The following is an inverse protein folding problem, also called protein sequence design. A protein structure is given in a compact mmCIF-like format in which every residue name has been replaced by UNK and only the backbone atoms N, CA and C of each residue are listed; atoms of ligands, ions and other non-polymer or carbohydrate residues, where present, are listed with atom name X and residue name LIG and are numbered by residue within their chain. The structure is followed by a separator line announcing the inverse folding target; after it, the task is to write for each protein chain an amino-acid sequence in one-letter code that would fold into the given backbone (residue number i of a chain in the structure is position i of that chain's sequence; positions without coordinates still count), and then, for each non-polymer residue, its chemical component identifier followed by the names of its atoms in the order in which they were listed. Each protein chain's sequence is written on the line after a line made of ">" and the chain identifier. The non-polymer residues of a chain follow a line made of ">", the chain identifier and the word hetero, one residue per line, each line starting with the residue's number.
data_IF_264973585197
#
_entry.id   IF_264973585197
#
_cell.length_a   1.000
_cell.length_b   1.000
_cell.length_c   1.000
_cell.angle_alpha   90.00
_cell.angle_beta   90.00
_cell.angle_gamma   90.00
#
_symmetry.space_group_name_H-M   'P 1'
#
loop_
_entity.id
_entity.type
_entity.pdbx_description
1 polymer ?
#
# COMPACT_ATOMS: atom_id res chain seq x y z
N UNK A 1 27.94 -31.46 -7.98
CA UNK A 1 27.17 -30.04 -7.50
C UNK A 1 25.50 -30.95 -7.47
N UNK A 2 25.41 -30.32 -6.53
CA UNK A 2 23.59 -30.62 -6.06
C UNK A 2 22.67 -29.23 -7.02
N UNK A 3 21.47 -30.16 -7.75
CA UNK A 3 21.03 -29.45 -8.67
C UNK A 3 20.06 -28.96 -7.59
N UNK A 4 19.29 -29.53 -6.73
CA UNK A 4 18.63 -28.75 -5.69
C UNK A 4 18.92 -27.73 -5.11
N UNK A 5 20.20 -27.72 -4.85
CA UNK A 5 20.91 -26.70 -3.92
C UNK A 5 20.60 -25.34 -4.15
N UNK A 6 19.71 -24.82 -3.77
CA UNK A 6 18.94 -23.56 -4.18
C UNK A 6 19.11 -22.43 -3.25
N UNK A 7 19.58 -22.61 -2.48
CA UNK A 7 19.60 -21.14 -1.04
C UNK A 7 19.48 -20.14 -2.11
N UNK A 8 19.06 -19.42 -2.34
CA UNK A 8 19.22 -17.95 -3.20
C UNK A 8 18.72 -16.58 -2.13
N UNK A 9 19.80 -16.00 -1.89
CA UNK A 9 19.69 -14.44 -0.81
C UNK A 9 19.54 -13.59 -1.93
N UNK A 10 18.18 -13.20 -1.37
CA UNK A 10 17.71 -11.94 -2.52
C UNK A 10 17.28 -10.79 -1.75
N UNK A 11 18.16 -9.66 -2.12
CA UNK A 11 18.12 -8.24 -0.88
C UNK A 11 17.44 -7.18 -1.84
N UNK A 12 16.26 -6.42 -2.05
CA UNK A 12 15.72 -5.70 -2.30
C UNK A 12 15.21 -4.21 -1.90
N UNK A 13 15.20 -3.86 -2.45
CA UNK A 13 14.25 -2.39 -2.24
C UNK A 13 12.94 -2.20 -2.71
N UNK A 14 12.01 -1.25 -2.42
CA UNK A 14 11.08 -1.09 -3.02
C UNK A 14 9.66 0.21 -2.31
N UNK A 15 8.94 0.55 -2.93
CA UNK A 15 7.73 1.08 -2.81
C UNK A 15 6.82 0.72 -3.17
N UNK A 16 5.84 0.33 -1.88
CA UNK A 16 4.53 0.18 -1.77
C UNK A 16 3.60 1.01 -1.28
N UNK A 17 2.99 1.59 -2.15
CA UNK A 17 1.66 2.53 -2.33
C UNK A 17 0.51 1.67 -1.65
N UNK A 18 -0.69 2.78 -0.98
CA UNK A 18 -1.74 2.05 -0.14
C UNK A 18 -2.26 3.45 0.24
N UNK A 19 -3.54 2.82 0.58
CA UNK A 19 -4.12 4.07 0.17
C UNK A 19 -6.13 3.40 0.20
N UNK A 20 -7.16 4.10 0.01
CA UNK A 20 -8.59 3.83 0.05
C UNK A 20 -8.99 3.62 -1.45
N UNK A 21 -9.80 3.47 -1.93
CA UNK A 21 -10.39 2.90 -2.85
C UNK A 21 -11.73 4.27 -2.89
N UNK A 22 -11.17 5.77 -3.45
CA UNK A 22 -12.26 6.91 -3.05
C UNK A 22 -13.73 6.58 -3.61
N UNK A 23 -14.17 5.63 -4.55
CA UNK A 23 -15.53 5.22 -5.20
C UNK A 23 -15.93 4.55 -3.96
N UNK A 24 -15.88 3.97 -3.01
CA UNK A 24 -16.23 3.63 -1.54
C UNK A 24 -16.63 4.45 -0.68
N UNK A 25 -15.90 5.69 -1.00
CA UNK A 25 -16.29 6.89 0.05
C UNK A 25 -17.53 7.55 0.29
N UNK A 26 -18.13 7.92 0.88
CA UNK A 26 -18.90 8.56 1.08
C UNK A 26 -19.14 9.32 2.01
N UNK A 27 -19.82 11.08 1.76
CA UNK A 27 -19.60 11.52 2.90
C UNK A 27 -20.96 12.11 2.66
N UNK A 28 -21.94 12.59 3.71
CA UNK A 28 -23.44 13.17 4.18
C UNK A 28 -22.98 14.46 4.15
N UNK A 29 -24.49 15.09 3.70
CA UNK A 29 -24.54 16.52 4.31
C UNK A 29 -24.08 16.87 5.27
N UNK A 30 -23.69 18.13 6.02
CA UNK A 30 -24.09 18.17 7.39
C UNK A 30 -24.93 18.64 8.00
N UNK A 31 -24.88 17.85 8.90
CA UNK A 31 -26.51 18.00 9.71
C UNK A 31 -26.60 19.39 10.75
N UNK A 32 -27.40 19.43 11.31
CA UNK A 32 -28.11 20.67 12.53
C UNK A 32 -27.02 21.39 13.09
N UNK A 33 -25.51 20.32 13.54
CA UNK A 33 -24.88 20.36 14.41
C UNK A 33 -23.22 20.61 13.02
N UNK A 34 -23.50 20.56 12.18
CA UNK A 34 -22.23 20.69 11.36
C UNK A 34 -21.63 19.55 11.43
N UNK A 35 -22.14 18.32 11.66
CA UNK A 35 -21.50 17.19 11.88
C UNK A 35 -21.59 16.28 10.40
N UNK A 36 -20.57 15.88 9.93
CA UNK A 36 -20.64 15.45 8.37
C UNK A 36 -19.97 14.32 8.75
N UNK A 37 -20.78 13.20 8.84
CA UNK A 37 -20.40 11.52 8.50
C UNK A 37 -19.37 10.69 7.19
N UNK A 38 -18.63 10.92 7.38
CA UNK A 38 -17.98 9.69 6.28
C UNK A 38 -17.91 8.36 6.44
N UNK A 39 -18.67 7.94 5.19
CA UNK A 39 -17.69 6.27 5.45
C UNK A 39 -16.82 5.90 4.62
N UNK A 40 -16.14 5.30 5.26
CA UNK A 40 -14.14 5.13 5.11
C UNK A 40 -14.28 3.58 4.58
N UNK A 41 -13.59 2.93 3.21
CA UNK A 41 -13.53 1.46 3.57
C UNK A 41 -12.40 1.32 3.88
N UNK A 42 -11.58 0.24 4.02
CA UNK A 42 -10.15 -0.54 4.64
C UNK A 42 -9.42 0.09 3.24
N UNK A 43 -7.99 0.39 3.86
CA UNK A 43 -7.06 0.64 2.76
C UNK A 43 -6.48 -0.76 2.26
N UNK A 44 -6.08 -0.33 0.81
CA UNK A 44 -5.61 -1.39 0.24
C UNK A 44 -4.01 -1.51 -0.73
N UNK A 45 -3.69 -2.48 -1.01
CA UNK A 45 -2.42 -1.72 -1.93
C UNK A 45 -2.88 -1.54 -3.22
N UNK A 46 -2.21 -0.55 -3.54
CA UNK A 46 -2.28 0.11 -5.00
C UNK A 46 -1.74 0.26 -5.63
N UNK A 47 -0.42 -0.14 -5.65
CA UNK A 47 0.63 -0.27 -6.37
C UNK A 47 1.92 -1.10 -5.57
N UNK A 48 2.71 -1.55 -5.92
CA UNK A 48 3.84 -2.51 -5.60
C UNK A 48 5.31 -1.89 -6.86
N UNK A 49 6.54 -0.98 -6.42
CA UNK A 49 7.68 -1.15 -7.37
C UNK A 49 8.84 -1.34 -6.52
N UNK A 50 9.10 -2.83 -7.31
CA UNK A 50 10.56 -3.12 -6.26
C UNK A 50 11.16 -2.17 -7.51
N UNK A 51 12.65 -1.68 -6.85
CA UNK A 51 13.49 -1.14 -7.52
C UNK A 51 14.40 -2.37 -8.50
N UNK A 52 13.83 -2.45 -9.78
CA UNK A 52 15.05 -3.76 -10.73
C UNK A 52 16.49 -3.41 -10.31
N UNK A 53 17.20 -2.14 -9.54
CA UNK A 53 18.20 -2.37 -9.51
C UNK A 53 18.81 -2.02 -7.80
N UNK A 54 17.78 -2.48 -7.23
CA UNK A 54 18.25 -2.65 -5.84
C UNK A 54 18.02 -4.28 -5.80
N UNK A 55 17.36 -5.44 -6.76
CA UNK A 55 17.86 -6.85 -6.79
C UNK A 55 19.11 -7.23 -6.69
N UNK A 56 19.79 -7.45 -5.51
CA UNK A 56 21.06 -8.10 -5.37
C UNK A 56 21.40 -9.06 -6.35
N UNK A 57 22.31 -9.73 -6.74
CA UNK A 57 22.14 -10.76 -8.08
C UNK A 57 22.62 -12.32 -6.21
N UNK A 58 21.97 -12.96 -6.62
CA UNK A 58 21.30 -14.31 -5.92
C UNK A 58 22.40 -15.20 -5.68
N UNK A 59 22.39 -15.43 -4.41
CA UNK A 59 23.80 -16.10 -4.07
C UNK A 59 23.37 -17.11 -3.71
N UNK A 60 23.83 -18.15 -4.17
CA UNK A 60 23.90 -19.78 -3.69
C UNK A 60 24.63 -19.78 -3.14
N UNK A 61 25.05 -21.00 -2.38
CA UNK A 61 26.29 -21.60 -1.61
C UNK A 61 27.44 -21.74 -2.41
N UNK A 62 27.55 -21.91 -3.78
CA UNK A 62 28.30 -22.47 -4.97
C UNK A 62 28.46 -21.60 -6.26
N UNK A 63 27.52 -20.60 -6.12
CA UNK A 63 27.49 -20.19 -7.47
C UNK A 63 28.37 -18.45 -7.69
N UNK A 64 28.80 -18.53 -6.38
CA UNK A 64 29.61 -16.93 -7.46
C UNK A 64 30.27 -16.72 -8.16
N UNK A 65 30.30 -17.57 -9.17
CA UNK A 65 31.09 -17.86 -10.28
C UNK A 65 30.06 -17.69 -11.14
N UNK A 66 28.78 -18.26 -11.11
CA UNK A 66 27.69 -18.05 -11.95
C UNK A 66 26.87 -17.07 -12.50
N UNK A 67 26.61 -16.56 -13.61
CA UNK A 67 26.20 -15.31 -13.55
C UNK A 67 24.29 -15.45 -14.00
N UNK A 68 23.97 -14.38 -13.92
CA UNK A 68 22.51 -14.63 -13.52
C UNK A 68 22.56 -14.26 -15.38
N UNK A 69 21.59 -14.83 -15.71
CA UNK A 69 20.53 -14.73 -17.32
C UNK A 69 19.94 -13.50 -17.07
N UNK A 70 19.31 -12.96 -18.16
CA UNK A 70 18.39 -12.08 -18.36
C UNK A 70 17.49 -12.57 -17.84
N UNK A 71 17.08 -13.59 -18.50
CA UNK A 71 15.41 -14.14 -18.39
C UNK A 71 15.25 -14.65 -16.97
N UNK A 72 16.23 -15.38 -15.99
CA UNK A 72 16.16 -15.25 -14.74
C UNK A 72 16.08 -13.74 -13.85
N UNK A 73 17.11 -12.91 -14.64
CA UNK A 73 16.37 -11.63 -13.62
C UNK A 73 15.18 -11.06 -14.00
N UNK A 74 14.41 -11.06 -15.18
CA UNK A 74 13.04 -11.00 -15.31
C UNK A 74 12.50 -11.72 -14.11
N UNK A 75 12.32 -13.31 -13.94
CA UNK A 75 11.43 -14.28 -13.26
C UNK A 75 12.00 -14.05 -11.71
N UNK A 76 13.20 -13.57 -11.83
CA UNK A 76 13.34 -13.07 -9.89
C UNK A 76 12.30 -11.80 -9.87
N UNK A 77 12.73 -10.84 -10.63
CA UNK A 77 11.75 -9.13 -10.82
C UNK A 77 10.91 -9.69 -10.43
N UNK A 78 9.79 -10.15 -11.08
CA UNK A 78 8.36 -10.41 -11.19
C UNK A 78 7.78 -11.50 -9.99
N UNK A 79 8.75 -12.26 -9.14
CA UNK A 79 9.05 -13.07 -8.27
C UNK A 79 8.53 -12.51 -7.34
N UNK A 80 9.74 -11.10 -6.95
CA UNK A 80 9.97 -10.48 -5.62
C UNK A 80 9.20 -9.42 -5.75
N UNK A 81 8.21 -8.74 -6.93
CA UNK A 81 7.65 -7.80 -6.67
C UNK A 81 6.29 -8.59 -6.71
N UNK A 82 5.29 -9.85 -6.71
CA UNK A 82 4.75 -10.16 -6.40
C UNK A 82 4.59 -10.93 -4.66
N UNK A 83 6.04 -11.07 -4.57
CA UNK A 83 6.09 -11.71 -2.49
C UNK A 83 5.83 -10.12 -2.25
N UNK A 84 6.01 -9.55 -2.52
CA UNK A 84 6.18 -8.17 -1.52
C UNK A 84 4.89 -7.40 -1.42
N UNK A 85 4.27 -7.67 -2.77
CA UNK A 85 2.55 -7.18 -2.81
C UNK A 85 1.69 -8.47 -1.91
N UNK A 86 1.75 -9.33 -1.85
CA UNK A 86 1.27 -10.03 -0.83
C UNK A 86 1.78 -9.93 0.50
N UNK A 87 2.96 -9.41 0.84
CA UNK A 87 3.62 -9.18 2.00
C UNK A 87 2.98 -7.91 2.69
N UNK A 88 2.68 -7.11 2.11
CA UNK A 88 1.89 -5.65 2.19
C UNK A 88 0.37 -6.09 2.04
N UNK A 89 -0.42 -6.84 1.47
CA UNK A 89 -1.46 -7.38 1.42
C UNK A 89 -1.98 -7.53 2.93
N UNK A 90 -0.96 -8.42 3.46
CA UNK A 90 -1.10 -9.08 4.70
C UNK A 90 -0.52 -7.94 6.53
N UNK A 91 -0.16 -6.90 6.12
CA UNK A 91 0.63 -6.20 6.95
C UNK A 91 -0.75 -5.07 7.16
N UNK A 92 -1.55 -5.50 8.51
CA UNK A 92 -2.53 -5.14 8.77
C UNK A 92 -1.81 -3.75 9.49
N UNK A 93 -0.55 -3.57 10.18
CA UNK A 93 -0.16 -2.16 10.53
C UNK A 93 0.29 -1.21 9.54
N UNK A 94 0.82 -1.85 8.33
CA UNK A 94 0.88 -0.80 7.19
C UNK A 94 -0.31 -0.22 6.41
N UNK A 95 -1.44 -1.14 6.56
CA UNK A 95 -2.68 -0.81 5.91
C UNK A 95 -3.56 0.03 6.93
N UNK A 96 -3.70 -0.04 8.07
CA UNK A 96 -3.87 0.82 8.85
C UNK A 96 -3.94 2.31 8.90
N UNK A 97 -2.44 2.28 8.95
CA UNK A 97 -2.07 3.39 8.73
C UNK A 97 -2.46 4.08 7.46
N UNK A 98 -2.39 3.72 6.41
CA UNK A 98 -2.65 4.06 5.08
C UNK A 98 -4.30 4.54 5.64
N UNK A 99 -5.05 3.49 6.32
CA UNK A 99 -6.74 4.38 6.59
C UNK A 99 -6.34 5.68 7.22
N UNK A 100 -5.63 5.37 8.28
CA UNK A 100 -5.62 6.90 9.25
C UNK A 100 -4.94 7.62 8.49
N UNK A 101 -4.17 7.42 7.62
CA UNK A 101 -3.44 9.09 6.58
C UNK A 101 -4.97 9.54 5.95
N UNK A 102 -5.64 8.76 5.18
CA UNK A 102 -6.80 8.79 3.98
C UNK A 102 -7.88 9.61 5.00
N UNK A 103 -8.05 9.43 6.63
CA UNK A 103 -8.74 10.12 7.17
C UNK A 103 -8.28 11.46 7.65
N UNK A 104 -6.90 11.44 7.86
CA UNK A 104 -6.51 13.03 7.82
C UNK A 104 -6.63 13.59 7.00
N UNK A 105 -6.35 13.64 5.82
CA UNK A 105 -6.51 14.46 4.75
C UNK A 105 -8.13 14.53 4.23
N UNK A 106 -9.09 13.66 4.29
CA UNK A 106 -10.24 13.81 4.19
C UNK A 106 -11.21 14.77 5.06
N UNK A 107 -10.41 14.71 6.69
CA UNK A 107 -10.87 15.48 7.78
C UNK A 107 -10.42 16.94 7.39
N UNK A 108 -9.06 17.46 7.49
CA UNK A 108 -8.21 18.08 6.69
C UNK A 108 -9.43 18.82 5.46
N UNK A 109 -9.83 18.75 4.42
CA UNK A 109 -10.19 18.74 3.20
C UNK A 109 -11.76 19.51 3.62
N UNK A 110 -13.16 18.76 4.78
CA UNK A 110 -13.88 18.92 5.06
C UNK A 110 -13.81 20.44 6.02
N UNK A 111 -12.94 20.48 6.59
CA UNK A 111 -12.68 21.73 7.79
C UNK A 111 -12.35 22.74 6.82
N UNK A 112 -11.53 22.55 5.78
CA UNK A 112 -10.84 23.41 5.19
C UNK A 112 -12.53 24.55 3.83
N UNK A 113 -13.16 23.27 3.17
CA UNK A 113 -14.53 23.51 2.83
C UNK A 113 -15.36 24.36 3.58
N UNK A 114 -15.50 24.05 4.91
CA UNK A 114 -16.60 24.55 5.85
C UNK A 114 -15.96 26.33 6.36
N UNK A 115 -14.30 25.73 6.53
CA UNK A 115 -13.89 27.63 6.83
C UNK A 115 -14.38 28.01 5.83
N UNK A 116 -14.47 28.04 4.13
CA UNK A 116 -14.25 28.68 2.63
C UNK A 116 -15.56 28.97 2.91
N UNK A 117 -17.14 28.83 3.71
CA UNK A 117 -18.42 29.32 3.35
C UNK A 117 -19.07 29.71 5.07
N UNK A 118 -17.66 29.56 5.98
CA UNK A 118 -17.91 30.55 7.49
C UNK A 118 -18.41 29.21 8.65
N UNK A 119 -18.59 27.98 8.01
CA UNK A 119 -18.39 26.80 9.14
C UNK A 119 -17.92 25.99 9.46
N UNK A 120 -17.86 25.68 10.42
CA UNK A 120 -16.92 24.89 11.41
C UNK A 120 -17.52 23.67 11.64
N UNK A 121 -17.12 22.43 10.32
CA UNK A 121 -16.91 21.39 10.53
C UNK A 121 -16.61 19.69 11.02
N UNK A 122 -17.49 19.20 11.90
CA UNK A 122 -17.01 18.08 12.30
C UNK A 122 -16.94 17.21 11.63
N UNK A 123 -16.45 15.99 11.85
CA UNK A 123 -16.29 14.42 11.16
C UNK A 123 -16.23 13.42 12.01
N UNK A 124 -17.53 12.72 11.57
CA UNK A 124 -17.84 11.47 12.24
C UNK A 124 -17.53 10.06 11.08
N UNK A 125 -16.75 9.25 11.87
CA UNK A 125 -16.34 7.92 10.84
C UNK A 125 -17.51 6.97 11.02
N UNK A 126 -17.87 6.63 10.14
CA UNK A 126 -18.46 5.14 9.55
C UNK A 126 -17.18 4.15 8.38
N UNK A 127 -17.23 2.99 9.04
CA UNK A 127 -16.33 2.09 8.14
C UNK A 127 -17.45 1.66 7.24
N UNK A 128 -16.95 1.74 5.93
CA UNK A 128 -17.98 0.94 4.69
C UNK A 128 -18.10 -0.20 5.62
N UNK A 129 -19.00 -1.18 4.38
CA UNK A 129 -19.56 -2.44 4.60
C UNK A 129 -18.47 -3.19 3.64
N UNK A 130 -18.17 -4.39 4.18
CA UNK A 130 -17.50 -5.29 3.58
C UNK A 130 -18.20 -6.08 2.39
N UNK A 131 -18.04 -5.75 1.02
CA UNK A 131 -18.69 -6.89 -0.07
C UNK A 131 -18.66 -8.14 -0.10
#
# INVERSE_FOLDING_TARGET
>A
LKTGYKKIWIEYEGIVECGIDINKVTVSEPDKDNVVKITIPEAQVLSVNVDEDSISTPLTDKCFLTSISTEEKVVTFNKTQSEMKKKAEKDNELLSRAKERAKILLEEYIKNVGESIGEEYTVEWEDAEVE
#
